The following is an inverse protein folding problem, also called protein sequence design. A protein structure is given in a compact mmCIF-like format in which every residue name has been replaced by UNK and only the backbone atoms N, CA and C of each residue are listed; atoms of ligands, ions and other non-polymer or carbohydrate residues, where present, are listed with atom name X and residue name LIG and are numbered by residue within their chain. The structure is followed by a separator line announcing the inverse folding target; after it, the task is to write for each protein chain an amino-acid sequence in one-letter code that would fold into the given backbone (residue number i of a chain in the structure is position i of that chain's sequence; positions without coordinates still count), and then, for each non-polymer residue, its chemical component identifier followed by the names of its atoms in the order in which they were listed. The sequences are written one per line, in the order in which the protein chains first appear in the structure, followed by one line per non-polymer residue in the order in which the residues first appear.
data_IF_421791988365
#
_entry.id   IF_421791988365
#
_cell.length_a   1.000
_cell.length_b   1.000
_cell.length_c   1.000
_cell.angle_alpha   90.00
_cell.angle_beta   90.00
_cell.angle_gamma   90.00
#
_symmetry.space_group_name_H-M   'P 1'
#
loop_
_entity.id
_entity.type
_entity.pdbx_description
1 polymer ?
#
# COMPACT_ATOMS: atom_id res chain seq x y z
N UNK A 1 -3.05 -1.97 -13.19
CA UNK A 1 -2.17 -2.25 -11.74
C UNK A 1 -2.06 -0.48 -11.81
N UNK A 2 -2.44 -0.55 -10.27
CA UNK A 2 -2.65 0.88 -9.69
C UNK A 2 -0.72 0.92 -9.52
N UNK A 3 -0.12 2.30 -10.11
CA UNK A 3 1.11 2.81 -10.00
C UNK A 3 0.81 4.37 -9.41
N UNK A 4 -0.31 5.14 -9.16
CA UNK A 4 -0.61 6.37 -8.65
C UNK A 4 -1.93 6.29 -7.81
N UNK A 5 -1.77 6.82 -6.56
CA UNK A 5 -3.57 7.27 -6.25
C UNK A 5 -2.98 8.63 -4.94
N UNK A 6 -4.39 8.83 -4.77
CA UNK A 6 -4.98 9.77 -3.51
C UNK A 6 -4.79 9.54 -2.25
N UNK A 7 -4.34 10.23 -1.29
CA UNK A 7 -4.69 9.89 0.31
C UNK A 7 -4.85 11.38 0.71
N UNK A 8 -5.56 11.61 1.28
CA UNK A 8 -6.42 12.72 1.73
C UNK A 8 -6.45 12.46 3.58
N UNK A 9 -5.85 12.88 4.31
CA UNK A 9 -6.45 13.24 5.77
C UNK A 9 -6.71 11.40 6.68
N UNK A 10 -6.09 10.37 6.14
CA UNK A 10 -5.87 9.01 6.43
C UNK A 10 -5.81 8.93 8.20
N UNK A 11 -5.45 9.84 8.85
CA UNK A 11 -6.13 9.93 10.37
C UNK A 11 -7.35 9.76 10.81
N UNK A 12 -8.46 11.54 10.37
CA UNK A 12 -9.22 11.65 10.42
C UNK A 12 -10.89 10.44 9.64
N UNK A 13 -9.92 9.92 8.76
CA UNK A 13 -11.08 8.79 7.91
C UNK A 13 -10.46 7.36 8.44
N UNK A 14 -9.60 7.25 8.50
CA UNK A 14 -9.44 5.66 9.28
C UNK A 14 -10.30 5.83 10.84
N UNK A 15 -9.66 6.69 11.78
CA UNK A 15 -10.55 6.83 12.90
C UNK A 15 -12.25 6.65 12.92
N UNK A 16 -12.88 6.44 12.03
CA UNK A 16 -14.22 6.96 11.54
C UNK A 16 -14.68 5.33 11.15
N UNK A 17 -13.71 4.71 10.64
CA UNK A 17 -14.10 2.90 9.91
C UNK A 17 -13.04 1.89 10.51
N UNK A 18 -12.16 2.26 11.53
CA UNK A 18 -10.99 0.82 11.88
C UNK A 18 -10.38 1.77 13.13
N UNK A 19 -10.54 1.57 14.01
CA UNK A 19 -9.94 1.54 15.39
C UNK A 19 -8.42 1.31 15.18
N UNK A 20 -7.44 2.07 15.18
CA UNK A 20 -6.09 1.80 15.52
C UNK A 20 -5.63 3.07 16.17
N UNK A 21 -4.44 2.55 16.63
CA UNK A 21 -3.29 3.13 17.41
C UNK A 21 -3.31 4.38 16.24
N UNK A 22 -2.38 5.58 15.96
CA UNK A 22 -2.16 6.58 15.31
C UNK A 22 -0.63 7.04 15.53
N UNK A 23 -0.13 6.62 14.34
CA UNK A 23 1.61 7.07 14.06
C UNK A 23 1.51 7.88 13.08
N UNK A 24 0.80 8.50 12.61
CA UNK A 24 0.87 9.15 11.63
C UNK A 24 0.37 10.91 11.65
N UNK A 25 0.10 11.62 10.89
CA UNK A 25 -0.88 12.84 10.80
C UNK A 25 -1.83 13.07 9.57
N UNK A 26 -2.25 13.77 9.88
CA UNK A 26 -3.26 14.01 8.33
C UNK A 26 -2.08 14.68 7.21
N UNK A 27 -2.59 14.51 6.13
CA UNK A 27 -1.90 14.77 5.50
C UNK A 27 -2.42 14.78 3.88
N UNK A 28 -2.04 15.41 3.58
CA UNK A 28 -2.97 15.01 1.76
C UNK A 28 -1.68 14.96 0.48
N UNK A 29 -1.64 13.86 0.11
CA UNK A 29 -0.87 13.66 -1.23
C UNK A 29 -1.64 13.10 -1.98
N UNK A 30 -1.64 14.07 -3.68
CA UNK A 30 -2.26 13.80 -4.47
C UNK A 30 -1.45 12.86 -5.49
N UNK A 31 -0.26 12.32 -5.58
CA UNK A 31 0.44 11.63 -6.48
C UNK A 31 1.30 10.54 -5.31
N UNK A 32 0.65 9.83 -4.32
CA UNK A 32 1.17 8.70 -4.11
C UNK A 32 2.11 8.03 -5.04
N UNK A 33 2.84 7.04 -4.85
CA UNK A 33 3.83 6.57 -5.54
C UNK A 33 4.99 5.63 -5.27
N UNK A 34 4.87 4.22 -5.99
CA UNK A 34 6.33 4.17 -5.32
C UNK A 34 7.43 4.45 -4.97
N UNK A 35 7.51 3.61 -3.72
CA UNK A 35 9.34 4.30 -3.25
C UNK A 35 9.05 5.41 -1.95
N UNK A 36 7.82 5.85 -2.23
CA UNK A 36 7.55 7.07 -0.76
C UNK A 36 7.13 5.65 -0.03
N UNK A 37 7.23 6.56 1.58
CA UNK A 37 6.14 6.25 2.99
C UNK A 37 5.28 6.81 2.62
N UNK A 38 4.17 5.95 2.85
CA UNK A 38 3.06 6.15 2.88
C UNK A 38 1.55 5.48 4.03
N UNK A 39 0.61 5.77 4.41
CA UNK A 39 -0.31 5.57 5.44
C UNK A 39 -0.69 4.30 5.26
N UNK A 40 -0.36 3.09 5.92
CA UNK A 40 -1.18 2.13 6.23
C UNK A 40 -1.68 1.53 7.57
N UNK A 41 -2.60 0.70 7.04
CA UNK A 41 -3.15 -0.03 8.74
C UNK A 41 -2.53 -1.33 8.64
N UNK A 42 -1.67 -1.85 9.55
CA UNK A 42 -1.10 -2.53 9.73
C UNK A 42 -1.71 -3.39 11.27
N UNK A 43 -1.67 -5.25 10.87
CA UNK A 43 -2.40 -5.57 12.16
C UNK A 43 -0.70 -6.08 13.17
N UNK A 44 -1.58 -5.56 14.26
CA UNK A 44 -0.75 -6.20 15.04
C UNK A 44 -1.14 -7.28 16.50
N UNK A 45 -0.37 -7.81 17.43
CA UNK A 45 -1.08 -8.34 18.33
C UNK A 45 -1.93 -7.50 19.33
N UNK A 46 -1.70 -6.60 19.74
CA UNK A 46 -2.42 -5.79 20.37
C UNK A 46 -3.30 -4.33 19.75
N UNK A 47 -3.58 -4.90 18.66
CA UNK A 47 -4.28 -3.84 17.37
C UNK A 47 -3.78 -3.44 16.49
N UNK A 48 -4.83 -2.98 15.83
CA UNK A 48 -4.50 -2.05 14.25
C UNK A 48 -3.55 -0.59 14.36
N UNK A 49 -2.38 -0.85 13.74
CA UNK A 49 -1.78 0.75 13.88
C UNK A 49 -1.97 1.58 12.28
N UNK A 50 -1.76 2.43 12.37
CA UNK A 50 -1.80 3.45 11.19
C UNK A 50 -0.54 4.11 11.08
N UNK A 51 0.54 3.76 10.23
CA UNK A 51 1.24 3.94 10.27
C UNK A 51 2.19 4.05 8.93
N UNK A 52 3.30 5.25 8.74
CA UNK A 52 3.78 4.95 7.71
C UNK A 52 4.97 4.00 6.84
N UNK A 53 4.28 3.35 5.98
CA UNK A 53 5.31 2.32 5.09
C UNK A 53 5.61 2.04 3.85
N UNK A 54 6.60 1.89 3.17
CA UNK A 54 7.25 2.72 2.30
C UNK A 54 6.78 1.40 0.86
N UNK A 55 5.96 1.85 -0.25
CA UNK A 55 5.58 1.35 -1.26
C UNK A 55 6.61 0.48 -1.99
N UNK A 56 6.39 -0.59 -2.20
CA UNK A 56 7.51 -1.33 -2.76
C UNK A 56 8.52 -2.22 -1.71
N UNK A 57 7.76 -3.91 -2.01
CA UNK A 57 8.32 -4.89 -1.20
C UNK A 57 9.88 -5.67 -1.65
N UNK A 58 10.58 -5.58 -0.71
CA UNK A 58 12.00 -6.20 -1.38
C UNK A 58 11.79 -7.49 -0.09
N UNK A 59 11.70 -8.64 -1.00
CA UNK A 59 11.78 -9.82 0.04
C UNK A 59 12.80 -10.09 1.09
N UNK A 60 13.39 -10.45 2.55
CA UNK A 60 13.87 -10.68 2.86
C UNK A 60 15.30 -11.53 2.32
N UNK A 61 15.35 -12.36 1.20
CA UNK A 61 16.56 -13.46 0.44
C UNK A 61 16.94 -12.27 -0.69
N UNK A 62 16.66 -11.20 -1.09
CA UNK A 62 16.94 -10.45 -2.09
C UNK A 62 17.56 -9.16 -1.52
N UNK A 63 17.47 -8.86 -0.28
CA UNK A 63 18.24 -7.57 0.79
C UNK A 63 20.02 -6.86 0.16
N UNK A 64 20.32 -8.27 0.14
CA UNK A 64 21.90 -7.99 -0.78
C UNK A 64 22.01 -8.12 -2.03
N UNK A 65 20.93 -7.84 -2.92
CA UNK A 65 20.76 -8.10 -4.50
C UNK A 65 20.54 -6.89 -4.74
N UNK A 66 21.06 -6.75 -6.12
CA UNK A 66 20.26 -5.10 -6.78
C UNK A 66 19.01 -5.68 -7.17
N UNK A 67 18.12 -5.64 -6.45
CA UNK A 67 16.61 -6.02 -6.61
C UNK A 67 15.85 -5.19 -6.83
N UNK A 68 15.06 -5.11 -8.03
CA UNK A 68 14.29 -4.17 -8.09
C UNK A 68 12.73 -4.28 -7.31
N UNK A 69 12.69 -3.46 -6.21
CA UNK A 69 11.41 -3.61 -5.65
C UNK A 69 10.03 -3.76 -6.17
N UNK A 70 9.48 -5.23 -6.13
CA UNK A 70 8.03 -5.07 -6.21
C UNK A 70 6.97 -4.48 -5.69
N UNK A 71 6.44 -3.60 -6.87
CA UNK A 71 5.37 -2.60 -5.99
C UNK A 71 4.07 -2.66 -6.74
N UNK A 72 3.64 -4.13 -7.04
CA UNK A 72 2.23 -5.12 -7.18
C UNK A 72 2.52 -6.05 -6.87
N UNK A 73 1.27 -7.00 -6.54
CA UNK A 73 0.98 -8.25 -6.51
C UNK A 73 -0.16 -8.67 -7.47
N UNK A 74 -0.18 -10.01 -8.31
CA UNK A 74 -1.55 -10.12 -9.08
C UNK A 74 -1.80 -11.25 -7.86
N UNK A 75 -3.39 -10.73 -7.85
CA UNK A 75 -4.04 -11.74 -6.97
C UNK A 75 -4.54 -13.06 -7.13
N UNK A 76 -4.08 -13.32 -8.84
CA UNK A 76 -4.13 -14.42 -9.52
C UNK A 76 -2.85 -15.71 -9.27
N UNK A 77 -1.90 -15.21 -9.01
CA UNK A 77 -0.67 -16.10 -8.64
C UNK A 77 0.34 -15.81 -7.12
N UNK A 78 -0.14 -14.71 -6.77
CA UNK A 78 0.50 -14.30 -4.98
C UNK A 78 0.85 -15.42 -4.10
N UNK A 79 -0.07 -16.34 -4.38
CA UNK A 79 -0.05 -18.17 -3.32
C UNK A 79 1.06 -18.57 -4.29
N UNK A 80 1.51 -18.31 -5.44
CA UNK A 80 2.30 -19.35 -6.04
C UNK A 80 3.93 -18.08 -6.18
N UNK A 81 3.60 -17.21 -6.11
CA UNK A 81 4.95 -16.56 -6.24
C UNK A 81 5.91 -16.29 -4.47
N UNK A 82 7.30 -16.64 -4.95
CA UNK A 82 8.08 -16.83 -3.86
C UNK A 82 7.70 -15.37 -2.67
N UNK A 83 8.09 -14.33 -2.99
CA UNK A 83 8.03 -13.31 -2.95
C UNK A 83 7.04 -12.77 -1.95
N UNK A 84 5.68 -13.33 -2.34
CA UNK A 84 4.18 -13.23 -1.41
C UNK A 84 4.09 -14.10 -0.14
N UNK A 85 4.07 -15.60 -1.27
CA UNK A 85 3.68 -16.60 -0.94
C UNK A 85 3.40 -16.67 1.15
N UNK A 86 4.71 -16.43 1.75
CA UNK A 86 5.14 -16.20 3.18
C UNK A 86 4.04 -14.82 3.90
N UNK A 87 3.97 -14.43 3.09
CA UNK A 87 3.47 -13.32 3.42
C UNK A 87 1.70 -12.96 3.74
N UNK A 88 1.25 -13.82 2.81
CA UNK A 88 0.03 -13.84 2.69
C UNK A 88 -0.90 -14.14 3.92
N UNK A 89 -0.04 -15.25 5.16
CA UNK A 89 -1.18 -14.99 6.54
C UNK A 89 -1.00 -13.88 7.06
N UNK A 90 0.24 -13.33 7.14
CA UNK A 90 0.85 -12.35 8.70
C UNK A 90 0.88 -11.32 8.06
N UNK A 91 1.46 -11.21 6.98
CA UNK A 91 1.89 -9.49 6.90
C UNK A 91 1.25 -8.96 6.07
N UNK A 92 -0.47 -9.14 6.19
CA UNK A 92 -0.75 -7.67 5.07
C UNK A 92 -0.99 -6.60 6.29
N UNK A 93 -1.27 -5.29 5.30
CA UNK A 93 -1.46 -4.30 5.31
C UNK A 93 -2.57 -3.80 4.90
N UNK A 94 -3.34 -2.65 4.91
CA UNK A 94 -4.14 -1.64 4.16
C UNK A 94 -3.83 -0.22 3.70
N UNK A 95 -3.63 0.22 2.52
CA UNK A 95 -3.44 1.21 1.99
C UNK A 95 -5.00 2.18 2.32
N UNK A 96 -4.66 3.52 2.53
CA UNK A 96 -6.25 3.87 2.41
C UNK A 96 -6.22 4.95 1.07
N UNK A 97 -7.13 4.94 0.71
CA UNK A 97 -6.67 5.80 -0.86
C UNK A 97 -8.27 6.32 -1.10
N UNK A 98 -8.16 7.71 -1.35
CA UNK A 98 -9.29 8.36 -1.91
C UNK A 98 -9.78 8.12 -3.50
N UNK A 99 -8.90 7.37 -4.05
CA UNK A 99 -8.60 6.98 -5.13
C UNK A 99 -7.77 6.81 -6.03
N UNK A 100 -7.60 6.11 -7.43
CA UNK A 100 -6.18 5.98 -7.55
C UNK A 100 -6.23 6.97 -9.39
N UNK A 101 -5.00 6.24 -9.69
CA UNK A 101 -5.31 6.76 -11.34
C UNK A 101 -4.86 5.29 -12.18
N UNK A 102 -5.23 5.11 -13.37
CA UNK A 102 -5.23 4.61 -14.52
C UNK A 102 -4.71 5.28 -15.78
N UNK A 103 -4.08 4.71 -16.63
CA UNK A 103 -3.71 5.55 -18.03
C UNK A 103 -4.85 5.07 -19.06
N UNK A 104 -5.11 4.90 -19.41
CA UNK A 104 -5.93 4.71 -21.16
C UNK A 104 -4.88 4.78 -21.51
N UNK A 105 -4.65 3.73 -22.95
CA UNK A 105 -3.20 3.95 -23.76
C UNK A 105 -4.36 3.89 -25.13
N UNK A 106 -4.35 4.84 -25.82
CA UNK A 106 -4.50 5.03 -27.17
C UNK A 106 -3.38 5.43 -28.09
N UNK A 107 -2.94 4.80 -28.94
CA UNK A 107 -1.78 4.89 -29.94
C UNK A 107 -0.57 5.42 -29.60
N UNK A 108 -0.09 6.95 -29.40
CA UNK A 108 0.57 7.13 -29.13
C UNK A 108 0.40 8.18 -27.61
N UNK A 109 -0.71 8.05 -26.87
CA UNK A 109 -1.00 8.92 -25.98
C UNK A 109 -1.39 8.33 -25.09
N UNK A 110 -0.99 8.85 -23.69
CA UNK A 110 -1.34 7.84 -22.57
C UNK A 110 -2.33 8.90 -21.66
N UNK A 111 -3.59 9.10 -21.49
CA UNK A 111 -4.78 9.89 -20.45
C UNK A 111 -4.99 9.27 -19.31
N UNK A 112 -4.49 9.75 -18.44
CA UNK A 112 -5.00 9.42 -16.98
C UNK A 112 -6.05 9.72 -16.54
N UNK A 113 -6.80 8.41 -16.14
CA UNK A 113 -8.22 8.77 -15.78
C UNK A 113 -8.36 8.57 -13.65
N UNK A 114 -9.04 9.39 -13.14
CA UNK A 114 -9.54 9.20 -11.93
C UNK A 114 -10.23 8.44 -11.44
N UNK A 115 -10.15 7.31 -10.55
CA UNK A 115 -11.42 6.25 -10.52
C UNK A 115 -11.82 6.72 -8.95
N UNK A 116 -12.47 6.89 -8.16
CA UNK A 116 -12.93 7.29 -7.11
C UNK A 116 -14.41 6.65 -6.96
N UNK A 117 -14.80 6.10 -5.37
CA UNK A 117 -16.09 5.57 -5.11
C UNK A 117 -17.23 6.62 -5.35
N UNK A 118 -18.20 6.75 -5.32
CA UNK A 118 -19.63 7.05 -5.38
C UNK A 118 -19.58 8.02 -4.26
N UNK A 119 -19.92 7.11 -3.26
CA UNK A 119 -20.04 7.23 -1.51
C UNK A 119 -18.92 8.19 -0.95
N UNK A 120 -17.73 8.39 -1.57
CA UNK A 120 -17.05 9.98 -1.11
C UNK A 120 -16.08 8.67 0.00
N UNK A 121 -16.26 7.69 0.21
CA UNK A 121 -15.41 6.43 0.93
C UNK A 121 -14.01 5.95 0.80
N UNK A 122 -13.13 6.03 1.59
CA UNK A 122 -12.10 5.71 1.48
C UNK A 122 -12.27 4.03 0.68
N UNK A 123 -11.04 4.06 -0.63
CA UNK A 123 -10.89 2.38 -1.20
C UNK A 123 -9.73 1.94 -0.57
N UNK A 124 -10.35 0.99 0.40
CA UNK A 124 -9.22 0.23 1.30
C UNK A 124 -8.30 -0.73 -0.01
N UNK A 125 -6.97 -0.54 -0.01
CA UNK A 125 -6.02 -1.95 -1.13
C UNK A 125 -5.50 -2.78 -0.19
N UNK A 126 -6.04 -3.75 -0.51
CA UNK A 126 -4.79 -4.98 0.39
C UNK A 126 -3.43 -4.67 -0.02
N UNK A 127 -2.55 -4.97 1.21
CA UNK A 127 -0.79 -5.01 0.34
C UNK A 127 -0.19 -5.94 1.52
N UNK A 128 0.77 -6.40 1.34
CA UNK A 128 1.54 -7.08 1.58
C UNK A 128 3.42 -6.41 2.48
N UNK A 129 3.03 -6.47 3.89
CA UNK A 129 4.45 -6.27 4.06
C UNK A 129 5.58 -6.99 4.37
N UNK A 130 7.11 -6.79 4.47
CA UNK A 130 8.58 -7.82 5.10
C UNK A 130 7.97 -8.22 6.21
N UNK A 131 8.61 -9.31 6.79
CA UNK A 131 8.54 -9.99 7.89
C UNK A 131 8.92 -8.62 8.88
N UNK A 132 8.62 -8.87 10.35
CA UNK A 132 8.79 -7.74 11.14
C UNK A 132 10.53 -8.04 11.34
N UNK A 133 11.33 -9.07 10.99
CA UNK A 133 12.87 -9.12 11.53
C UNK A 133 13.28 -8.09 10.46
N UNK A 134 12.96 -7.95 9.76
CA UNK A 134 13.38 -7.11 8.32
C UNK A 134 13.12 -5.95 8.63
N UNK A 135 11.98 -5.08 9.33
CA UNK A 135 12.05 -3.81 9.59
C UNK A 135 12.83 -3.17 10.65
N UNK A 136 13.43 -3.52 11.43
CA UNK A 136 14.66 -3.37 12.72
C UNK A 136 15.73 -3.33 12.16
N UNK A 137 16.01 -3.17 11.16
CA UNK A 137 17.50 -3.01 10.00
C UNK A 137 16.97 -1.60 9.20
N UNK A 138 16.05 -0.86 9.38
CA UNK A 138 15.65 0.11 8.37
C UNK A 138 16.12 1.68 9.29
#
# INVERSE_FOLDING_TARGET
MCGRYVVKNPVTKTNKLVKSAIQVEDTENYNAHPYQKLPVIKKYKNGNTLENLQWGLVPGWAKDKDFKALINARLETIDEKVSFKKLIKNNRCVAVADGFYEWKREEKEKTPHYFTREDTNPIFCLLYTSDAADDSLR
#
